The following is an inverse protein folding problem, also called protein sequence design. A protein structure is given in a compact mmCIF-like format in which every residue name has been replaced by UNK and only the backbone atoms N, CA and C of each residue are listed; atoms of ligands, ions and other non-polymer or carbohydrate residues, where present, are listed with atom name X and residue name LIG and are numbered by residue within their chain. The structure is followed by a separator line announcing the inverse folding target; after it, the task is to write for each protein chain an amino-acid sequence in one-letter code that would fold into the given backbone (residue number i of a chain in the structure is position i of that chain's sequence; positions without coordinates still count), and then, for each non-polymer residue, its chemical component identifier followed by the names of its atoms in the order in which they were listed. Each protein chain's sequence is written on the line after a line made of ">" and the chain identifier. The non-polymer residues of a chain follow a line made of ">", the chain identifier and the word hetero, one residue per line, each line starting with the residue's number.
data_IF_589998289498
#
_entry.id   IF_589998289498
#
_cell.length_a   1.000
_cell.length_b   1.000
_cell.length_c   1.000
_cell.angle_alpha   90.00
_cell.angle_beta   90.00
_cell.angle_gamma   90.00
#
_symmetry.space_group_name_H-M   'P 1'
#
loop_
_entity.id
_entity.type
_entity.pdbx_description
1 polymer ?
#
# COMPACT_ATOMS: atom_id res chain seq x y z
N UNK A 1 -7.09 0.27 -0.19
CA UNK A 1 -7.78 -0.75 0.91
C UNK A 1 -7.53 -1.97 0.52
N UNK A 2 -7.17 -3.02 1.26
CA UNK A 2 -7.63 -4.83 1.37
C UNK A 2 -8.31 -5.01 2.15
N UNK A 3 -9.00 -6.29 1.53
CA UNK A 3 -10.29 -6.99 2.26
C UNK A 3 -9.51 -8.09 2.62
N UNK A 4 -8.92 -8.98 3.72
CA UNK A 4 -8.17 -9.80 4.38
C UNK A 4 -9.53 -11.28 4.47
N UNK A 5 -10.78 -10.90 5.39
CA UNK A 5 -11.16 -11.69 5.49
C UNK A 5 -13.12 -11.13 5.43
N UNK A 6 -13.62 -12.32 4.87
CA UNK A 6 -15.26 -11.94 4.42
C UNK A 6 -14.91 -11.08 3.02
N UNK A 7 -16.15 -10.68 3.33
CA UNK A 7 -16.64 -9.63 1.66
C UNK A 7 -16.98 -7.98 2.78
N UNK A 8 -16.87 -7.15 1.90
CA UNK A 8 -17.28 -5.61 2.35
C UNK A 8 -18.08 -4.92 0.77
N UNK A 9 -19.12 -4.48 1.24
CA UNK A 9 -19.54 -3.37 -0.06
C UNK A 9 -18.96 -1.96 0.21
N UNK A 10 -18.28 -1.44 -0.41
CA UNK A 10 -17.41 -0.04 -0.62
C UNK A 10 -18.69 1.18 -1.57
N UNK A 11 -19.14 2.15 -0.72
CA UNK A 11 -19.93 3.43 -1.47
C UNK A 11 -21.21 2.81 -1.87
N UNK A 12 -21.61 1.94 -1.05
CA UNK A 12 -23.10 1.50 -1.20
C UNK A 12 -22.96 0.39 -2.73
N UNK A 13 -22.03 0.21 -3.59
CA UNK A 13 -22.21 0.18 -5.18
C UNK A 13 -21.31 -1.27 -5.01
N UNK A 14 -19.70 -1.23 -4.78
CA UNK A 14 -19.03 -2.35 -4.89
C UNK A 14 -18.65 -3.09 -4.17
N UNK A 15 -18.88 -4.53 -4.57
CA UNK A 15 -18.70 -5.44 -3.55
C UNK A 15 -17.76 -5.71 -3.61
N UNK A 16 -16.84 -6.31 -2.57
CA UNK A 16 -15.31 -6.84 -2.75
C UNK A 16 -15.12 -7.60 -2.07
N UNK A 17 -14.88 -8.77 -2.34
CA UNK A 17 -14.34 -10.37 -1.73
C UNK A 17 -13.10 -10.11 -0.94
N UNK A 18 -12.75 -11.00 0.01
CA UNK A 18 -11.29 -11.25 0.40
C UNK A 18 -10.79 -11.42 -0.58
N UNK A 19 -9.10 -10.87 -0.36
CA UNK A 19 -7.99 -10.66 -1.10
C UNK A 19 -7.57 -9.86 -2.32
N UNK A 20 -8.74 -8.90 -2.25
CA UNK A 20 -9.31 -7.66 -3.30
C UNK A 20 -8.73 -6.73 -3.07
N UNK A 21 -7.66 -5.93 -3.55
CA UNK A 21 -7.52 -4.61 -3.08
C UNK A 21 -7.92 -3.29 -3.95
N UNK A 22 -8.28 -2.51 -3.43
CA UNK A 22 -9.73 -1.59 -3.79
C UNK A 22 -8.37 -0.38 -3.74
N UNK A 23 -8.02 0.18 -4.86
CA UNK A 23 -7.25 1.77 -4.96
C UNK A 23 -8.36 3.20 -5.01
N UNK A 24 -8.72 3.94 -4.27
CA UNK A 24 -9.03 5.16 -4.27
C UNK A 24 -8.88 6.32 -5.50
N UNK A 25 -9.05 6.98 -5.93
CA UNK A 25 -8.66 8.70 -5.85
C UNK A 25 -8.55 9.33 -4.92
N UNK A 26 -7.04 10.07 -5.19
CA UNK A 26 -6.68 10.45 -4.07
C UNK A 26 -7.94 12.11 -4.52
N UNK A 27 -9.17 12.07 -4.09
CA UNK A 27 -10.82 13.14 -4.53
C UNK A 27 -11.74 12.72 -3.88
N UNK A 28 -12.18 13.75 -2.67
CA UNK A 28 -13.24 13.31 -1.63
C UNK A 28 -12.92 13.33 -0.25
N UNK A 29 -13.49 13.35 0.47
CA UNK A 29 -13.70 13.60 1.46
C UNK A 29 -13.93 11.96 2.41
N UNK A 30 -15.09 11.42 2.45
CA UNK A 30 -15.70 10.77 2.63
C UNK A 30 -15.57 9.18 1.97
N UNK A 31 -15.50 8.06 2.55
CA UNK A 31 -15.94 6.40 1.91
C UNK A 31 -16.64 5.48 3.18
N UNK A 32 -17.56 5.31 2.20
CA UNK A 32 -18.56 4.25 3.24
C UNK A 32 -18.09 2.63 3.12
N UNK A 33 -18.19 1.64 3.85
CA UNK A 33 -17.81 0.61 4.06
C UNK A 33 -18.83 0.02 4.84
N UNK A 34 -19.22 -1.20 4.58
CA UNK A 34 -20.17 -2.16 5.06
C UNK A 34 -19.65 -3.26 4.87
N UNK A 35 -19.85 -3.93 6.10
CA UNK A 35 -19.31 -5.33 6.43
C UNK A 35 -20.50 -6.43 6.09
N UNK A 36 -20.16 -7.51 5.27
CA UNK A 36 -20.84 -8.95 4.47
C UNK A 36 -21.10 -9.79 6.15
N UNK A 37 -20.42 -9.32 7.42
CA UNK A 37 -20.35 -10.29 8.50
C UNK A 37 -19.30 -9.62 9.57
N UNK A 38 -19.33 -10.17 10.88
CA UNK A 38 -19.05 -9.89 12.02
C UNK A 38 -17.53 -10.53 11.53
N UNK A 39 -17.18 -11.11 10.74
CA UNK A 39 -15.64 -11.53 10.44
C UNK A 39 -14.88 -10.95 9.68
N UNK A 40 -15.39 -9.99 8.64
CA UNK A 40 -14.80 -9.13 7.88
C UNK A 40 -13.66 -8.03 8.87
N UNK A 41 -12.70 -8.53 8.09
CA UNK A 41 -11.40 -7.67 8.57
C UNK A 41 -11.12 -7.02 6.68
N UNK A 42 -10.87 -5.86 7.19
CA UNK A 42 -10.39 -4.47 6.07
C UNK A 42 -8.92 -4.00 6.70
N UNK A 43 -8.12 -3.91 5.81
CA UNK A 43 -6.88 -2.80 5.85
C UNK A 43 -7.02 -1.43 5.18
N UNK A 44 -7.03 -0.35 6.08
CA UNK A 44 -7.18 0.99 5.48
C UNK A 44 -5.57 1.21 5.14
N UNK A 45 -5.29 2.28 3.93
CA UNK A 45 -4.32 2.84 4.14
C UNK A 45 -4.27 3.76 3.24
N UNK A 46 -3.64 5.05 4.05
CA UNK A 46 -4.02 6.17 3.44
C UNK A 46 -2.78 6.96 3.45
N UNK A 47 -2.17 8.02 2.95
CA UNK A 47 -1.02 9.08 2.79
C UNK A 47 -1.05 9.96 1.85
N UNK A 48 -0.09 11.15 2.16
CA UNK A 48 -0.09 11.82 1.44
C UNK A 48 0.75 11.88 0.39
N UNK A 49 0.87 12.00 -0.96
CA UNK A 49 1.60 11.56 -2.11
C UNK A 49 2.99 12.40 -1.95
N UNK A 50 4.11 11.64 -1.68
CA UNK A 50 5.33 12.05 -1.46
C UNK A 50 5.70 13.10 -2.80
N UNK A 51 5.40 12.09 -3.99
CA UNK A 51 5.60 12.94 -5.12
C UNK A 51 7.35 13.43 -6.10
N UNK A 52 7.96 12.45 -4.95
CA UNK A 52 9.45 11.91 -5.38
C UNK A 52 9.68 10.66 -6.55
N UNK A 53 10.63 11.39 -7.27
CA UNK A 53 10.67 9.71 -7.97
C UNK A 53 11.24 8.46 -7.16
N UNK A 54 10.70 7.43 -7.44
CA UNK A 54 11.23 5.55 -7.23
C UNK A 54 12.19 5.16 -7.98
N UNK A 55 13.10 4.59 -6.95
CA UNK A 55 13.83 3.91 -7.33
C UNK A 55 14.17 2.39 -6.57
N UNK A 56 13.77 1.30 -7.47
CA UNK A 56 14.02 0.01 -7.06
C UNK A 56 14.55 -1.40 -6.95
N UNK A 57 15.14 -1.78 -6.15
CA UNK A 57 16.17 -2.41 -6.55
C UNK A 57 16.39 -4.00 -5.40
N UNK A 58 15.50 -5.27 -5.57
CA UNK A 58 15.78 -6.00 -4.13
C UNK A 58 15.08 -5.84 -2.96
N UNK A 59 15.99 -5.70 -1.81
CA UNK A 59 15.18 -4.97 -0.74
C UNK A 59 15.40 -3.02 -0.43
N UNK A 60 16.18 -2.54 -1.32
CA UNK A 60 16.28 -1.21 -1.65
C UNK A 60 14.96 -0.20 -1.90
N UNK A 61 14.75 0.78 -1.97
CA UNK A 61 14.14 1.73 -2.18
C UNK A 61 14.63 3.05 -1.60
N UNK A 62 14.82 3.64 -3.15
CA UNK A 62 15.43 4.93 -2.91
C UNK A 62 14.88 6.23 -3.66
N UNK A 63 15.58 7.23 -4.15
CA UNK A 63 14.96 7.94 -5.05
C UNK A 63 15.70 7.88 -6.42
N UNK A 64 17.13 7.91 -6.20
CA UNK A 64 17.58 7.94 -7.65
C UNK A 64 18.28 6.59 -7.81
N UNK A 65 19.07 5.86 -8.55
CA UNK A 65 19.62 5.06 -9.13
C UNK A 65 21.09 4.73 -8.49
N UNK A 66 21.71 5.87 -9.02
CA UNK A 66 23.13 6.44 -8.10
C UNK A 66 22.78 5.98 -6.15
N UNK A 67 21.97 6.42 -5.42
CA UNK A 67 21.45 5.96 -4.17
C UNK A 67 21.51 4.59 -4.41
N UNK A 68 20.66 3.58 -4.71
CA UNK A 68 20.47 2.20 -5.01
C UNK A 68 21.49 1.84 -5.24
N UNK A 69 23.26 2.12 -5.34
CA UNK A 69 24.08 1.37 -5.62
C UNK A 69 25.12 1.96 -4.64
N UNK A 70 24.68 3.22 -4.20
CA UNK A 70 25.69 3.44 -2.75
C UNK A 70 24.92 2.04 -1.80
N UNK A 71 23.38 2.03 -1.58
CA UNK A 71 22.83 1.02 -0.67
C UNK A 71 23.00 -0.11 -0.27
N UNK A 72 23.62 -0.39 -1.69
CA UNK A 72 24.14 -1.43 -2.15
C UNK A 72 25.42 -2.02 -1.78
N UNK A 73 26.11 -1.07 -1.88
CA UNK A 73 27.93 -1.24 -1.74
C UNK A 73 28.21 -1.20 -0.02
N UNK A 74 26.99 -0.17 0.55
CA UNK A 74 26.89 -0.29 1.97
C UNK A 74 26.21 -1.59 2.40
N UNK A 75 25.71 -2.48 2.04
CA UNK A 75 25.18 -3.23 2.25
C UNK A 75 26.18 -4.56 2.78
N UNK A 76 27.18 -4.54 1.34
CA UNK A 76 28.22 -5.50 1.29
C UNK A 76 29.33 -4.93 1.76
N UNK A 77 29.43 -3.83 2.43
CA UNK A 77 30.33 -3.90 3.24
C UNK A 77 30.42 -4.04 5.20
N UNK A 78 28.95 -4.03 5.11
CA UNK A 78 28.26 -4.49 6.41
C UNK A 78 28.07 -2.99 7.18
N UNK A 79 27.94 -2.24 6.27
CA UNK A 79 27.12 -0.44 7.03
C UNK A 79 25.73 -0.63 7.57
N UNK A 80 25.25 -1.92 7.80
CA UNK A 80 24.11 -1.69 8.03
C UNK A 80 24.06 -2.91 9.01
N UNK A 81 24.69 -2.85 10.43
CA UNK A 81 24.58 -3.69 11.52
C UNK A 81 23.32 -2.93 12.34
#
# INVERSE_FOLDING_TARGET
>A
MYVFYCSAVINHELNVSSEQFVLFKNEGEDISIEADSENTIVLILSGEPLNEPIAHRGPFVMNTEEELFQAFKDYQNGMFD
#
